data_IF_084505368287
#
_entry.id   IF_084505368287
#
_cell.length_a   1.000
_cell.length_b   1.000
_cell.length_c   1.000
_cell.angle_alpha   90.00
_cell.angle_beta   90.00
_cell.angle_gamma   90.00
#
_symmetry.space_group_name_H-M   'P 1'
#
loop_
_entity.id
_entity.type
_entity.pdbx_description
1 polymer ?
#
# COMPACT_ATOMS: atom_id res chain seq x y z
N UNK A 1 -0.55 -15.67 -31.62
CA UNK A 1 -1.61 -15.02 -30.73
C UNK A 1 -1.33 -14.95 -29.60
N UNK A 2 -0.27 -13.56 -29.57
CA UNK A 2 0.37 -14.02 -28.16
C UNK A 2 -1.18 -13.52 -27.49
N UNK A 3 -1.70 -14.78 -26.22
CA UNK A 3 -2.62 -14.82 -25.13
C UNK A 3 -2.96 -13.28 -24.42
N UNK A 4 -3.86 -12.65 -24.64
CA UNK A 4 -4.25 -11.48 -23.76
C UNK A 4 -4.09 -12.01 -22.50
N UNK A 5 -3.35 -10.90 -22.07
CA UNK A 5 -3.31 -10.82 -20.39
C UNK A 5 -4.66 -10.92 -19.67
N UNK A 6 -4.75 -12.09 -18.68
CA UNK A 6 -5.44 -12.76 -17.56
C UNK A 6 -5.26 -11.96 -16.21
N UNK A 7 -6.08 -11.38 -15.39
CA UNK A 7 -5.33 -10.76 -14.29
C UNK A 7 -6.42 -11.50 -13.46
N UNK A 8 -5.59 -12.15 -11.86
CA UNK A 8 -6.26 -12.43 -10.83
C UNK A 8 -5.95 -12.28 -10.03
N UNK A 9 -7.05 -11.22 -9.01
CA UNK A 9 -6.65 -10.01 -8.11
C UNK A 9 -6.92 -10.84 -6.82
N UNK A 10 -5.96 -11.17 -5.87
CA UNK A 10 -6.22 -11.94 -4.73
C UNK A 10 -6.58 -10.58 -3.66
N UNK A 11 -7.56 -10.83 -2.67
CA UNK A 11 -8.20 -10.21 -1.56
C UNK A 11 -9.51 -8.92 -2.63
N UNK A 12 -9.85 -9.47 -3.09
CA UNK A 12 -10.54 -8.74 -4.34
C UNK A 12 -11.48 -7.95 -3.47
N UNK A 13 -12.21 -8.09 -2.09
CA UNK A 13 -13.39 -7.49 -1.10
C UNK A 13 -12.33 -6.70 -0.38
N UNK A 14 -10.90 -6.40 -0.81
CA UNK A 14 -9.97 -5.81 0.57
C UNK A 14 -10.29 -4.22 -0.43
N UNK A 15 -9.68 -3.13 0.42
CA UNK A 15 -9.41 -2.04 -0.02
C UNK A 15 -8.94 -1.42 -1.75
N UNK A 16 -7.45 -2.16 -1.24
CA UNK A 16 -6.78 -1.85 -2.84
C UNK A 16 -6.72 -2.76 -3.59
N UNK A 17 -6.99 -4.11 -3.22
CA UNK A 17 -7.69 -5.21 -4.15
C UNK A 17 -8.80 -4.70 -4.80
N UNK A 18 -10.03 -3.94 -4.26
CA UNK A 18 -11.33 -3.20 -5.09
C UNK A 18 -10.57 -2.25 -6.20
N UNK A 19 -9.67 -1.22 -5.62
CA UNK A 19 -9.11 -0.66 -6.60
C UNK A 19 -8.32 -1.04 -7.97
N UNK A 20 -7.56 -1.74 -8.03
CA UNK A 20 -6.68 -2.59 -9.12
C UNK A 20 -7.80 -3.13 -9.48
N UNK A 21 -8.87 -3.95 -9.12
CA UNK A 21 -10.03 -4.56 -10.01
C UNK A 21 -10.39 -3.25 -10.60
N UNK A 22 -11.26 -2.16 -9.93
CA UNK A 22 -11.79 -1.01 -10.47
C UNK A 22 -10.62 -0.41 -12.28
N UNK A 23 -9.59 -0.11 -11.46
CA UNK A 23 -8.80 0.16 -12.57
C UNK A 23 -8.41 -1.17 -13.91
N UNK A 24 -8.24 -2.06 -13.73
CA UNK A 24 -7.85 -2.91 -14.26
C UNK A 24 -9.24 -2.95 -15.26
N UNK A 25 -10.52 -2.92 -14.65
CA UNK A 25 -11.64 -2.47 -15.82
C UNK A 25 -11.72 -1.45 -16.43
N UNK A 26 -11.15 -0.64 -15.86
CA UNK A 26 -11.21 0.54 -16.94
C UNK A 26 -10.36 1.07 -18.45
N UNK A 27 -9.31 0.00 -18.22
CA UNK A 27 -7.96 -0.14 -18.73
C UNK A 27 -8.52 -1.88 -19.21
N UNK A 28 -9.59 -2.06 -19.83
CA UNK A 28 -10.34 -2.85 -20.52
C UNK A 28 -9.62 -3.89 -20.36
N UNK A 29 -8.66 -4.48 -19.35
CA UNK A 29 -8.23 -5.94 -19.13
C UNK A 29 -9.15 -6.74 -19.02
N UNK A 30 -8.69 -8.20 -19.35
CA UNK A 30 -9.59 -9.21 -18.51
C UNK A 30 -9.20 -9.05 -16.94
N UNK A 31 -10.22 -9.01 -16.27
CA UNK A 31 -9.24 -8.98 -15.00
C UNK A 31 -10.99 -10.17 -13.83
N UNK A 32 -9.94 -11.09 -13.50
CA UNK A 32 -11.04 -11.72 -12.09
C UNK A 32 -10.59 -11.52 -11.13
N UNK A 33 -11.11 -11.17 -10.06
CA UNK A 33 -11.09 -11.16 -8.09
C UNK A 33 -11.11 -12.58 -7.55
N UNK A 34 -10.49 -12.78 -6.54
CA UNK A 34 -10.83 -13.94 -5.75
C UNK A 34 -10.97 -13.39 -4.22
N UNK A 35 -11.59 -14.39 -3.49
CA UNK A 35 -11.62 -13.98 -1.68
C UNK A 35 -11.18 -15.37 -1.62
N UNK A 36 -10.51 -16.37 -2.29
CA UNK A 36 -10.41 -17.49 -1.74
C UNK A 36 -9.48 -17.41 -0.58
N UNK A 37 -9.24 -18.54 0.66
CA UNK A 37 -8.04 -18.60 1.28
C UNK A 37 -6.64 -18.42 1.23
N UNK A 38 -5.54 -18.21 0.85
CA UNK A 38 -4.49 -18.16 0.31
C UNK A 38 -3.62 -19.42 1.24
N UNK A 39 -3.82 -19.85 2.50
CA UNK A 39 -3.31 -20.97 3.33
C UNK A 39 -4.03 -22.54 2.67
N UNK A 40 -5.24 -22.41 2.21
CA UNK A 40 -5.49 -23.49 1.56
C UNK A 40 -5.31 -24.28 0.17
N UNK A 41 -4.15 -24.28 0.07
CA UNK A 41 -3.37 -25.22 -1.08
C UNK A 41 -4.26 -25.62 -1.78
N UNK A 42 -5.27 -26.33 -2.25
CA UNK A 42 -5.99 -27.12 -2.48
C UNK A 42 -6.87 -26.33 -3.31
N UNK A 43 -7.68 -25.47 -2.60
CA UNK A 43 -8.43 -24.44 -2.89
C UNK A 43 -7.65 -23.48 -3.52
N UNK A 44 -6.52 -22.58 -3.24
CA UNK A 44 -5.29 -21.95 -4.44
C UNK A 44 -5.46 -22.69 -5.75
N UNK A 45 -5.23 -23.91 -5.53
CA UNK A 45 -5.19 -24.99 -6.72
C UNK A 45 -6.07 -24.69 -7.87
N UNK A 46 -7.20 -24.75 -7.00
CA UNK A 46 -8.88 -25.36 -8.09
C UNK A 46 -9.08 -23.85 -8.43
N UNK A 47 -8.96 -22.31 -7.49
CA UNK A 47 -8.81 -20.84 -7.93
C UNK A 47 -8.29 -20.78 -9.54
N UNK A 48 -6.78 -21.22 -9.76
CA UNK A 48 -5.72 -21.46 -10.48
C UNK A 48 -5.93 -22.05 -11.55
N UNK A 49 -6.62 -23.19 -11.57
CA UNK A 49 -6.69 -24.14 -12.77
C UNK A 49 -7.95 -23.27 -13.28
N UNK A 50 -9.00 -22.68 -12.56
CA UNK A 50 -10.52 -22.86 -13.29
C UNK A 50 -10.20 -21.64 -13.94
N UNK A 51 -9.75 -20.05 -13.32
CA UNK A 51 -9.80 -19.08 -14.15
C UNK A 51 -8.29 -18.95 -15.00
N UNK A 52 -7.50 -19.70 -15.04
CA UNK A 52 -5.82 -19.96 -16.08
C UNK A 52 -5.65 -18.59 -16.48
N UNK A 53 -4.90 -17.58 -15.07
CA UNK A 53 -4.60 -16.51 -15.43
C UNK A 53 -3.14 -16.50 -15.87
N UNK A 54 -2.58 -15.19 -16.25
CA UNK A 54 -1.27 -15.32 -17.03
C UNK A 54 -0.39 -14.26 -15.66
N UNK A 55 -1.19 -13.34 -15.06
CA UNK A 55 -0.95 -12.52 -13.71
C UNK A 55 -1.94 -12.49 -12.62
N UNK A 56 -0.53 -12.81 -11.13
CA UNK A 56 -1.44 -12.83 -10.05
C UNK A 56 -1.31 -11.41 -9.36
N UNK A 57 -1.82 -10.98 -8.99
CA UNK A 57 -1.79 -9.79 -8.00
C UNK A 57 -2.49 -10.05 -6.35
N UNK A 58 -1.32 -9.99 -5.76
CA UNK A 58 -1.82 -10.67 -4.23
C UNK A 58 -1.72 -9.33 -3.44
N UNK A 59 -3.35 -8.56 -3.50
CA UNK A 59 -3.59 -7.74 -2.01
C UNK A 59 -4.04 -8.30 -0.88
N UNK A 60 -4.08 -9.70 -0.89
CA UNK A 60 -4.64 -10.23 0.75
C UNK A 60 -3.77 -10.34 1.32
N UNK A 61 -3.73 -10.13 2.34
CA UNK A 61 -3.22 -9.77 3.97
C UNK A 61 -3.94 -9.21 5.12
N UNK A 62 -3.46 -9.75 6.45
CA UNK A 62 -4.49 -8.82 7.60
C UNK A 62 -2.95 -8.15 7.98
N UNK A 63 -3.88 -7.16 8.39
CA UNK A 63 -3.10 -5.73 8.75
C UNK A 63 -4.02 -5.48 10.52
N UNK A 64 -4.90 -5.97 10.65
CA UNK A 64 -5.33 -6.23 11.74
C UNK A 64 -6.75 -5.15 11.71
N UNK A 65 -7.58 -4.96 12.61
CA UNK A 65 -8.83 -3.89 12.74
C UNK A 65 -9.02 -3.85 14.58
N UNK A 66 -9.00 -2.28 15.14
CA UNK A 66 -8.65 -1.66 13.89
C UNK A 66 -6.94 -0.91 13.25
N UNK A 67 -6.01 -1.88 13.98
CA UNK A 67 -4.93 -1.71 13.40
C UNK A 67 -3.81 -3.25 13.64
N UNK A 68 -2.42 -2.69 13.46
CA UNK A 68 -1.33 -4.14 13.89
C UNK A 68 -1.74 -4.66 15.30
N UNK A 69 -1.74 -4.52 16.50
CA UNK A 69 -2.11 -4.99 17.70
C UNK A 69 -2.76 -5.65 17.74
N UNK A 70 -3.83 -5.95 16.65
CA UNK A 70 -4.80 -6.99 16.46
C UNK A 70 -4.12 -8.33 16.27
N UNK A 71 -3.05 -8.75 15.63
CA UNK A 71 -2.22 -9.51 15.54
C UNK A 71 -0.97 -9.79 16.19
N UNK A 72 -1.00 -9.50 17.43
CA UNK A 72 -0.66 -9.77 18.52
C UNK A 72 -1.38 -10.55 19.62
N UNK A 73 -2.48 -10.45 19.67
CA UNK A 73 -3.60 -11.64 20.00
C UNK A 73 -4.42 -12.52 18.97
N UNK A 74 -3.93 -12.66 17.40
CA UNK A 74 -4.54 -13.31 16.67
C UNK A 74 -3.06 -13.91 15.82
N UNK A 75 -2.23 -14.69 16.17
CA UNK A 75 -1.10 -14.76 16.27
C UNK A 75 -0.98 -15.93 15.02
N UNK A 76 -2.06 -16.63 15.41
CA UNK A 76 -2.06 -18.35 14.12
C UNK A 76 -2.72 -17.63 12.96
N UNK A 77 -3.60 -16.66 13.24
CA UNK A 77 -4.58 -15.74 11.72
C UNK A 77 -3.47 -15.34 11.10
N UNK A 78 -2.62 -14.32 11.59
CA UNK A 78 -1.91 -13.62 11.15
C UNK A 78 -0.70 -14.38 10.54
N UNK A 79 -0.14 -15.48 10.73
CA UNK A 79 0.70 -16.29 10.35
C UNK A 79 0.23 -17.17 9.02
N UNK A 80 -1.18 -17.26 8.91
CA UNK A 80 -1.52 -18.25 8.40
C UNK A 80 -2.14 -17.19 7.19
N UNK A 81 -2.18 -16.10 7.26
CA UNK A 81 -2.55 -14.96 6.47
C UNK A 81 -1.26 -14.36 5.46
N UNK A 82 -1.00 -13.99 6.75
CA UNK A 82 0.34 -13.10 6.07
C UNK A 82 1.84 -14.12 6.24
N UNK A 83 1.59 -15.33 6.62
CA UNK A 83 3.42 -16.12 6.59
C UNK A 83 2.40 -17.11 5.31
N UNK A 84 2.45 -17.99 5.39
CA UNK A 84 1.89 -19.13 5.35
C UNK A 84 1.10 -18.86 3.35
N UNK A 85 0.27 -18.40 3.55
CA UNK A 85 -1.23 -17.68 2.35
C UNK A 85 -0.08 -17.25 1.35
N UNK A 86 0.50 -16.02 1.51
CA UNK A 86 1.71 -15.41 0.46
C UNK A 86 2.65 -16.05 0.16
N UNK A 87 3.10 -17.12 1.22
CA UNK A 87 4.39 -18.25 -0.06
C UNK A 87 3.84 -19.03 -0.74
N UNK A 88 2.14 -19.64 -0.09
CA UNK A 88 1.26 -20.52 -1.00
C UNK A 88 0.80 -20.15 -2.01
N UNK A 89 0.73 -18.98 -2.50
CA UNK A 89 0.16 -18.22 -3.87
C UNK A 89 1.62 -18.16 -4.48
N UNK A 90 2.68 -17.68 -4.30
CA UNK A 90 3.87 -17.43 -5.13
C UNK A 90 3.69 -19.20 -5.33
N UNK A 91 3.90 -20.01 -4.46
CA UNK A 91 4.61 -20.82 -4.71
C UNK A 91 3.63 -21.80 -6.18
N UNK A 92 2.43 -21.88 -6.22
CA UNK A 92 1.67 -22.55 -6.77
C UNK A 92 1.59 -21.39 -8.08
N UNK A 93 1.54 -20.15 -8.02
CA UNK A 93 1.85 -19.26 -9.59
C UNK A 93 3.53 -19.90 -9.93
N UNK A 94 4.29 -20.19 -9.78
CA UNK A 94 5.65 -20.70 -10.35
C UNK A 94 5.64 -22.01 -10.50
N UNK A 95 4.40 -22.78 -10.10
CA UNK A 95 4.20 -24.46 -10.60
C UNK A 95 3.53 -24.37 -11.95
N UNK A 96 2.92 -23.02 -12.03
CA UNK A 96 1.72 -22.75 -13.48
C UNK A 96 2.86 -21.54 -14.17
N UNK A 97 3.80 -21.44 -14.21
CA UNK A 97 4.50 -20.21 -14.77
C UNK A 97 3.56 -18.96 -15.07
N UNK A 98 3.02 -18.54 -13.77
CA UNK A 98 2.21 -17.26 -13.74
C UNK A 98 2.66 -16.08 -12.89
N UNK A 99 2.88 -15.15 -13.73
CA UNK A 99 3.60 -13.67 -12.97
C UNK A 99 2.99 -13.42 -11.48
N UNK A 100 3.80 -13.33 -10.38
CA UNK A 100 3.21 -13.14 -9.43
C UNK A 100 3.29 -11.81 -8.68
N UNK A 101 3.06 -10.77 -8.93
CA UNK A 101 2.85 -9.81 -7.80
C UNK A 101 1.91 -9.58 -6.67
N UNK A 102 2.90 -9.36 -5.45
CA UNK A 102 2.67 -9.37 -4.03
C UNK A 102 3.00 -7.99 -3.15
N UNK A 103 1.64 -7.63 -2.88
CA UNK A 103 1.70 -6.17 -2.15
C UNK A 103 1.77 -6.16 -0.90
N UNK A 104 3.57 -6.18 -0.16
CA UNK A 104 4.35 -6.85 0.80
C UNK A 104 4.24 -5.04 1.21
N UNK A 105 4.92 -5.16 2.75
CA UNK A 105 4.87 -3.97 3.25
C UNK A 105 6.83 -3.59 3.80
N UNK A 106 6.77 -2.34 3.46
CA UNK A 106 7.74 -1.51 3.99
C UNK A 106 8.37 -0.99 5.84
N UNK A 107 7.09 -1.65 6.25
CA UNK A 107 7.21 -1.27 7.83
C UNK A 107 8.38 -2.92 8.79
N UNK A 108 9.16 -2.81 8.12
CA UNK A 108 10.46 -4.10 8.77
C UNK A 108 11.55 -3.28 8.13
N UNK A 109 11.56 -2.00 8.89
CA UNK A 109 12.72 -0.94 9.23
C UNK A 109 12.43 -0.14 9.95
N UNK A 110 13.06 0.43 10.58
CA UNK A 110 13.81 1.33 11.18
C UNK A 110 14.75 2.47 10.86
N UNK A 111 14.36 3.97 11.17
CA UNK A 111 15.57 4.31 10.72
C UNK A 111 16.01 5.32 12.22
N UNK A 112 17.39 5.67 12.03
CA UNK A 112 17.75 6.31 13.11
C UNK A 112 17.29 7.99 13.02
N UNK A 113 16.95 8.74 13.35
CA UNK A 113 16.58 9.99 14.15
C UNK A 113 16.78 11.11 14.46
N UNK A 114 16.96 12.37 14.50
CA UNK A 114 17.61 13.39 15.90
C UNK A 114 16.93 13.13 17.01
N UNK A 115 17.21 13.41 18.04
CA UNK A 115 16.75 13.15 19.70
C UNK A 115 15.34 13.57 19.38
N UNK A 116 14.83 14.86 19.19
CA UNK A 116 13.65 15.11 18.82
C UNK A 116 12.60 14.31 17.62
N UNK A 117 13.32 13.35 17.19
CA UNK A 117 12.37 12.55 15.89
C UNK A 117 11.96 13.13 15.60
N UNK A 118 12.64 14.44 14.58
CA UNK A 118 12.00 15.53 13.51
C UNK A 118 12.94 15.28 12.21
N UNK A 119 13.73 14.70 11.93
CA UNK A 119 14.59 14.32 11.01
C UNK A 119 15.34 13.29 11.06
N UNK A 120 15.52 12.11 9.81
CA UNK A 120 15.92 11.59 9.70
C UNK A 120 17.02 11.08 9.42
N UNK A 121 18.37 10.72 10.03
CA UNK A 121 19.76 10.61 10.22
C UNK A 121 20.41 9.51 9.45
N UNK A 122 19.59 8.46 9.67
CA UNK A 122 20.23 6.89 8.59
C UNK A 122 19.77 7.60 7.60
N UNK A 123 20.48 6.68 6.05
CA UNK A 123 20.35 6.73 4.95
C UNK A 123 18.98 5.64 4.62
N UNK A 124 18.07 6.14 3.60
CA UNK A 124 17.20 5.48 3.33
C UNK A 124 17.19 3.96 2.98
N UNK A 125 16.95 2.88 3.57
CA UNK A 125 16.48 1.43 3.37
C UNK A 125 16.52 1.19 1.88
N UNK A 126 17.05 0.48 1.21
CA UNK A 126 17.29 0.07 0.23
C UNK A 126 16.83 -1.30 -0.38
N UNK A 127 15.81 -2.09 -1.65
CA UNK A 127 15.72 -3.55 -1.27
C UNK A 127 16.73 -4.42 -0.96
N UNK A 128 17.65 -4.15 -1.01
CA UNK A 128 18.95 -4.80 -0.64
C UNK A 128 18.95 -5.29 0.84
N UNK A 129 18.97 -3.88 2.16
CA UNK A 129 19.08 -3.71 2.90
C UNK A 129 18.09 -4.64 3.65
N UNK A 130 19.27 -5.50 4.87
CA UNK A 130 18.75 -6.56 5.59
C UNK A 130 17.19 -6.02 7.09
N UNK A 131 15.91 -6.39 7.13
CA UNK A 131 15.42 -6.24 7.99
C UNK A 131 16.01 -5.80 9.43
N UNK A 132 15.88 -4.77 9.72
CA UNK A 132 16.07 -4.65 11.02
C UNK A 132 15.24 -3.98 12.04
N UNK A 133 13.84 -4.62 11.76
CA UNK A 133 12.76 -3.98 12.55
C UNK A 133 11.78 -5.40 13.03
N UNK A 134 11.61 -5.53 14.04
CA UNK A 134 11.06 -6.81 14.64
C UNK A 134 9.78 -6.45 15.59
N UNK A 135 9.56 -5.17 15.97
CA UNK A 135 8.99 -4.79 16.93
C UNK A 135 7.47 -5.01 17.15
N UNK A 136 6.65 -5.73 16.25
CA UNK A 136 5.50 -6.35 16.01
C UNK A 136 5.08 -7.88 15.41
N UNK A 137 4.67 -8.75 16.19
CA UNK A 137 4.38 -10.05 15.55
C UNK A 137 3.67 -9.98 13.42
N UNK A 138 3.56 -9.05 13.80
CA UNK A 138 2.96 -8.33 12.08
C UNK A 138 4.44 -8.18 11.25
N UNK A 139 5.28 -7.77 12.06
CA UNK A 139 6.81 -7.23 11.14
C UNK A 139 7.47 -8.72 11.09
N UNK A 140 7.66 -9.60 12.15
CA UNK A 140 7.79 -10.95 12.47
C UNK A 140 7.93 -11.50 11.59
N UNK A 141 6.67 -12.01 10.53
CA UNK A 141 5.67 -12.40 10.11
C UNK A 141 6.12 -12.12 8.60
N UNK A 142 6.65 -10.91 8.45
CA UNK A 142 6.35 -10.34 7.21
C UNK A 142 8.14 -10.10 6.87
N UNK A 143 8.71 -10.44 6.88
CA UNK A 143 10.29 -10.32 6.78
C UNK A 143 10.93 -11.15 6.24
N UNK A 144 10.71 -12.78 7.21
CA UNK A 144 11.05 -13.52 6.76
C UNK A 144 10.32 -14.50 5.68
N UNK A 145 8.86 -13.88 5.33
CA UNK A 145 8.48 -14.48 4.04
C UNK A 145 9.11 -13.77 2.98
N UNK A 146 8.80 -12.57 2.59
CA UNK A 146 9.54 -11.56 1.85
C UNK A 146 10.87 -12.05 1.40
N UNK A 147 12.11 -12.70 2.27
CA UNK A 147 12.91 -13.84 1.81
C UNK A 147 13.13 -14.68 1.16
N UNK A 148 11.63 -15.61 1.68
CA UNK A 148 11.80 -16.95 0.89
C UNK A 148 10.77 -16.37 -0.91
N UNK A 149 10.09 -15.68 -0.41
CA UNK A 149 9.52 -14.90 -1.92
C UNK A 149 10.75 -14.14 -3.03
N UNK A 150 11.43 -14.00 -2.50
CA UNK A 150 12.69 -13.28 -3.56
C UNK A 150 12.99 -14.29 -3.98
N UNK A 151 13.28 -15.71 -3.78
CA UNK A 151 13.93 -16.46 -4.75
C UNK A 151 12.78 -17.27 -5.92
N UNK A 152 11.85 -16.65 -5.90
CA UNK A 152 10.82 -17.10 -6.71
C UNK A 152 11.13 -16.26 -8.04
N UNK A 153 11.48 -16.78 -9.20
CA UNK A 153 11.78 -16.11 -10.64
C UNK A 153 10.76 -15.38 -11.18
N UNK A 154 9.42 -15.93 -10.57
CA UNK A 154 8.28 -15.18 -11.54
C UNK A 154 7.40 -13.95 -10.52
N UNK A 155 8.40 -14.00 -9.35
CA UNK A 155 7.59 -13.02 -8.31
C UNK A 155 8.15 -11.81 -8.21
N UNK A 156 7.32 -10.75 -8.30
CA UNK A 156 7.81 -9.04 -8.00
C UNK A 156 6.93 -8.98 -6.18
N UNK A 157 7.55 -8.35 -5.68
CA UNK A 157 7.46 -7.65 -3.87
C UNK A 157 7.48 -6.38 -4.11
N UNK A 158 6.24 -5.85 -4.12
CA UNK A 158 6.13 -4.44 -3.81
C UNK A 158 6.08 -3.81 -2.65
N UNK A 159 7.02 -3.02 -1.79
CA UNK A 159 7.08 -2.22 -0.41
C UNK A 159 6.33 -1.50 0.06
N UNK A 160 4.86 -2.07 0.22
CA UNK A 160 4.41 -0.81 0.34
C UNK A 160 4.40 0.07 2.03
N UNK A 161 4.33 1.37 2.29
CA UNK A 161 4.60 1.33 3.67
C UNK A 161 2.75 2.91 3.68
N UNK A 162 2.63 3.11 4.54
CA UNK A 162 1.03 4.00 5.09
C UNK A 162 0.14 4.79 3.86
N UNK A 163 -0.36 3.61 3.26
CA UNK A 163 -0.97 4.10 2.21
C UNK A 163 -2.10 5.10 2.01
N UNK A 164 -2.20 5.91 1.39
CA UNK A 164 -2.88 6.77 1.00
C UNK A 164 -3.68 7.44 -0.15
N UNK A 165 -5.19 7.49 -0.32
CA UNK A 165 -5.92 7.16 -1.00
C UNK A 165 -7.08 8.56 -0.86
N UNK A 166 -7.60 9.46 -2.26
CA UNK A 166 -8.43 10.41 -2.12
C UNK A 166 -10.31 9.73 -1.93
N UNK A 167 -10.20 8.59 -1.45
CA UNK A 167 -11.37 8.56 -0.94
C UNK A 167 -11.70 8.37 0.28
N UNK A 168 -11.11 8.92 0.62
CA UNK A 168 -11.26 8.82 2.57
C UNK A 168 -11.59 7.54 3.24
N UNK A 169 -11.25 6.42 2.89
CA UNK A 169 -11.14 5.04 3.65
C UNK A 169 -10.75 5.18 4.50
N UNK A 170 -11.33 4.34 5.58
CA UNK A 170 -10.76 4.04 7.24
C UNK A 170 -9.67 3.65 6.89
N UNK A 171 -9.10 3.04 6.43
CA UNK A 171 -8.01 2.53 5.86
C UNK A 171 -7.02 3.51 5.28
N UNK A 172 -7.30 4.30 4.87
CA UNK A 172 -6.47 5.09 4.63
C UNK A 172 -5.49 6.01 5.30
N UNK A 173 -4.08 6.38 5.69
CA UNK A 173 -3.72 6.48 6.66
C UNK A 173 -4.00 8.57 6.98
N UNK A 174 -4.30 9.07 6.36
CA UNK A 174 -5.01 10.65 6.44
C UNK A 174 -6.14 10.02 7.58
N UNK A 175 -7.14 9.48 6.80
CA UNK A 175 -8.18 9.16 7.91
C UNK A 175 -8.12 8.52 9.14
N UNK A 176 -7.10 8.06 9.36
CA UNK A 176 -6.60 7.45 10.34
C UNK A 176 -6.02 8.71 11.47
N UNK A 177 -5.22 9.51 10.88
CA UNK A 177 -4.89 10.33 11.88
C UNK A 177 -5.40 11.63 12.17
N UNK A 178 -6.31 11.82 11.27
CA UNK A 178 -7.65 12.63 11.20
C UNK A 178 -8.42 12.24 12.39
N UNK A 179 -9.21 10.96 12.79
CA UNK A 179 -9.48 10.43 13.83
C UNK A 179 -8.79 10.17 14.72
N UNK A 180 -7.42 10.30 14.97
CA UNK A 180 -6.62 10.21 16.30
C UNK A 180 -6.83 11.56 17.68
N UNK A 181 -7.18 11.31 19.03
CA UNK A 181 -6.96 12.37 19.78
C UNK A 181 -5.59 12.98 19.56
N UNK A 182 -4.20 12.61 19.45
CA UNK A 182 -3.01 12.97 19.99
C UNK A 182 -2.53 11.58 18.54
N UNK A 183 -1.27 12.36 17.84
CA UNK A 183 -0.55 12.02 17.02
C UNK A 183 1.01 11.97 17.50
N UNK A 184 1.93 10.82 17.22
CA UNK A 184 3.44 11.26 16.64
C UNK A 184 3.99 12.18 15.56
N UNK A 185 4.91 12.71 15.99
CA UNK A 185 5.44 13.48 14.46
C UNK A 185 6.82 13.06 13.72
N UNK A 186 6.35 12.08 13.41
CA UNK A 186 7.68 11.22 13.07
C UNK A 186 7.83 11.26 10.64
N UNK A 187 8.82 11.81 10.40
CA UNK A 187 8.89 11.35 8.74
C UNK A 187 8.98 10.07 8.83
N UNK A 188 7.97 9.58 7.81
CA UNK A 188 7.82 8.43 6.86
C UNK A 188 8.20 8.44 5.43
N UNK A 189 8.35 7.16 5.24
CA UNK A 189 7.74 6.99 3.57
C UNK A 189 6.46 6.43 3.62
N UNK A 190 5.61 7.13 2.58
CA UNK A 190 4.22 6.81 2.24
C UNK A 190 4.03 6.19 0.75
N UNK A 191 2.84 5.40 0.73
CA UNK A 191 2.66 4.95 -0.73
C UNK A 191 1.22 5.58 -1.01
N UNK A 192 1.48 6.99 -2.09
CA UNK A 192 -0.10 7.77 -2.12
C UNK A 192 0.11 6.70 -3.49
N UNK A 193 -1.59 5.91 -3.02
CA UNK A 193 -2.53 4.85 -3.89
C UNK A 193 -2.85 5.53 -5.54
N UNK A 194 -2.93 6.35 -5.47
CA UNK A 194 -3.35 7.41 -7.05
C UNK A 194 -2.20 6.89 -7.98
N UNK A 195 -1.15 7.24 -7.40
CA UNK A 195 0.14 7.43 -8.28
C UNK A 195 0.79 6.02 -8.14
N UNK A 196 0.55 4.86 -7.28
CA UNK A 196 1.10 3.77 -7.35
C UNK A 196 0.82 2.32 -8.01
N UNK A 197 -0.69 2.71 -7.85
CA UNK A 197 -1.78 1.48 -8.55
C UNK A 197 -1.58 1.37 -9.83
N UNK A 198 -1.41 2.08 -10.64
CA UNK A 198 -1.56 2.00 -12.45
C UNK A 198 0.13 1.66 -12.31
N UNK A 199 1.26 1.98 -11.76
CA UNK A 199 2.45 1.15 -11.58
C UNK A 199 2.77 -0.39 -11.74
N UNK A 200 1.60 -0.81 -10.37
CA UNK A 200 1.25 -2.30 -9.78
C UNK A 200 0.84 -3.43 -11.31
N UNK A 201 -0.10 -2.66 -12.08
CA UNK A 201 -0.35 -2.83 -13.06
C UNK A 201 0.34 -3.15 -13.73
N UNK A 202 1.44 -1.86 -14.49
CA UNK A 202 1.93 -2.00 -15.60
C UNK A 202 3.46 -2.90 -15.62
N UNK A 203 4.24 -2.74 -14.35
CA UNK A 203 5.41 -4.00 -13.59
C UNK A 203 4.59 -5.21 -13.86
N UNK A 204 3.49 -5.71 -13.72
CA UNK A 204 2.91 -7.16 -13.47
C UNK A 204 2.86 -7.11 -14.84
N UNK A 205 2.70 -6.76 -16.10
CA UNK A 205 2.31 -6.62 -17.31
C UNK A 205 3.28 -6.96 -18.29
N UNK A 206 5.05 -6.32 -17.64
CA UNK A 206 5.73 -6.14 -18.27
C UNK A 206 6.87 -7.58 -17.09
N UNK A 207 6.16 -8.13 -16.67
CA UNK A 207 6.75 -9.28 -15.46
C UNK A 207 7.57 -9.75 -14.78
N UNK A 208 7.53 -8.16 -14.23
CA UNK A 208 8.77 -7.31 -13.63
C UNK A 208 9.10 -8.28 -12.37
N UNK A 209 10.60 -8.16 -11.82
CA UNK A 209 10.32 -9.46 -10.85
C UNK A 209 11.79 -8.48 -9.51
N UNK A 210 12.31 -9.68 -8.54
CA UNK A 210 12.32 -8.96 -6.98
C UNK A 210 11.62 -8.28 -6.39
N UNK A 211 12.06 -7.63 -5.47
CA UNK A 211 11.90 -6.50 -4.58
C UNK A 211 11.43 -4.65 -4.78
N UNK A 212 10.89 -4.19 -4.67
CA UNK A 212 11.37 -2.62 -4.54
C UNK A 212 10.32 -2.40 -3.90
N UNK A 213 10.89 -1.30 -3.08
CA UNK A 213 10.27 0.00 -2.36
C UNK A 213 9.15 0.64 -3.31
N UNK A 214 8.15 0.63 -2.45
CA UNK A 214 7.18 0.98 -3.69
C UNK A 214 6.46 2.19 -2.83
N UNK A 215 6.85 2.97 -2.08
CA UNK A 215 6.78 4.25 -1.96
C UNK A 215 6.58 5.39 -2.27
N UNK A 216 6.01 6.66 -2.29
CA UNK A 216 6.98 7.92 -3.71
C UNK A 216 8.12 8.35 -2.59
N UNK A 217 8.83 9.19 -3.56
CA UNK A 217 9.99 9.76 -2.89
C UNK A 217 10.11 11.31 -1.86
N UNK A 218 10.94 10.26 -1.09
CA UNK A 218 11.18 11.30 0.50
C UNK A 218 10.47 10.66 1.48
N UNK A 219 10.32 10.86 2.13
CA UNK A 219 9.68 11.32 3.66
C UNK A 219 9.01 12.40 4.10
N UNK A 220 7.94 12.11 4.92
CA UNK A 220 6.83 13.08 5.61
C UNK A 220 6.24 12.74 6.80
N UNK A 221 6.34 13.76 7.54
CA UNK A 221 5.82 13.86 9.31
C UNK A 221 4.64 14.02 9.09
N UNK A 222 3.79 13.29 10.10
CA UNK A 222 2.27 13.67 10.35
C UNK A 222 1.82 15.04 10.81
N UNK A 223 2.90 15.69 11.44
CA UNK A 223 1.95 17.68 11.48
C UNK A 223 2.06 18.25 9.81
N UNK A 224 3.11 17.46 8.74
CA UNK A 224 3.61 18.38 7.44
C UNK A 224 2.31 17.81 6.78
N UNK A 225 1.57 17.12 6.93
CA UNK A 225 0.28 16.68 6.45
C UNK A 225 -1.13 16.45 7.04
N UNK A 226 -1.07 17.25 8.01
CA UNK A 226 -2.14 17.83 8.56
C UNK A 226 -2.15 19.30 8.37
N UNK A 227 -0.58 19.53 8.19
CA UNK A 227 -0.66 21.23 7.64
C UNK A 227 -1.16 21.33 6.18
N UNK A 228 -0.89 20.50 5.34
CA UNK A 228 -0.99 20.05 3.89
C UNK A 228 -2.90 19.68 3.68
N UNK A 229 -3.39 19.16 4.39
CA UNK A 229 -4.68 18.57 4.63
C UNK A 229 -6.04 20.53 5.01
N UNK A 230 -4.82 20.53 6.35
CA UNK A 230 -5.93 21.71 6.95
C UNK A 230 -5.46 23.22 5.67
N UNK A 231 -4.54 23.33 5.08
CA UNK A 231 -4.31 24.51 3.87
C UNK A 231 -5.01 24.02 2.57
N UNK A 232 -4.69 22.78 2.41
CA UNK A 232 -6.03 22.60 0.71
C UNK A 232 -7.76 21.99 1.12
N UNK A 233 -7.72 21.39 2.16
CA UNK A 233 -8.78 20.61 2.28
C UNK A 233 -9.72 21.37 3.44
N UNK A 234 -9.63 21.25 4.63
CA UNK A 234 -10.56 21.38 5.85
C UNK A 234 -9.14 22.65 7.03
N UNK A 235 -10.09 23.86 6.86
CA UNK A 235 -8.56 24.96 7.68
C UNK A 235 -9.24 24.81 9.39
N UNK A 236 -10.50 24.13 9.48
CA UNK A 236 -10.47 23.65 10.80
C UNK A 236 -10.40 23.21 11.74
N UNK A 237 -9.95 22.18 11.15
CA UNK A 237 -8.89 20.59 11.66
C UNK A 237 -7.54 21.50 12.84
N UNK A 238 -7.73 20.45 13.41
CA UNK A 238 -6.92 20.94 15.05
C UNK A 238 -6.22 19.56 15.23
N UNK A 239 -5.23 19.77 15.73
CA UNK A 239 -4.75 18.22 16.35
C UNK A 239 -3.61 18.78 17.63
N UNK A 240 -3.14 17.66 18.51
CA UNK A 240 -2.76 17.33 19.67
C UNK A 240 -1.15 16.64 19.17
N UNK A 241 -0.07 17.06 19.65
CA UNK A 241 0.96 15.89 19.42
C UNK A 241 1.17 14.96 21.12
N UNK A 242 1.90 13.51 20.46
CA UNK A 242 2.70 12.98 21.53
C UNK A 242 3.94 12.99 21.33
N UNK A 243 4.55 12.72 22.21
CA UNK A 243 5.77 12.13 22.39
C UNK A 243 6.32 10.64 22.44
N UNK A 244 6.87 9.96 21.77
CA UNK A 244 7.48 8.62 22.01
C UNK A 244 7.05 8.07 22.62
N UNK A 245 7.25 8.07 24.23
CA UNK A 245 6.73 7.68 25.45
C UNK A 245 5.56 7.29 25.64
N UNK A 246 4.86 8.82 25.72
CA UNK A 246 3.18 8.82 25.33
C UNK A 246 2.77 7.82 24.25
N UNK A 247 3.22 7.83 23.25
CA UNK A 247 2.66 6.82 22.14
C UNK A 247 2.71 5.11 22.65
N UNK A 248 3.86 4.95 23.01
CA UNK A 248 4.16 3.91 23.46
C UNK A 248 3.56 3.05 25.04
N UNK A 249 2.43 4.06 25.26
CA UNK A 249 1.94 3.70 26.70
C UNK A 249 0.80 3.19 26.13
N UNK A 250 -0.12 3.92 25.05
CA UNK A 250 -1.57 3.40 24.33
C UNK A 250 -1.02 2.31 23.54
N UNK A 251 0.11 2.06 22.73
CA UNK A 251 0.07 1.53 21.71
C UNK A 251 0.68 -0.35 22.23
N UNK A 252 -0.04 -1.33 21.77
CA UNK A 252 0.46 -2.91 22.23
C UNK A 252 1.82 -3.73 21.85
N UNK A 253 2.11 -2.87 20.29
CA UNK A 253 3.43 -3.47 19.74
C UNK A 253 3.58 -1.77 19.11
N UNK A 254 5.01 -1.94 19.05
CA UNK A 254 5.96 -1.21 18.52
C UNK A 254 5.91 -0.45 17.05
N UNK A 255 5.98 0.35 16.14
CA UNK A 255 5.68 0.91 15.26
C UNK A 255 6.60 0.98 14.53
N UNK A 256 6.89 0.91 13.13
CA UNK A 256 8.17 0.99 12.35
C UNK A 256 7.79 2.58 11.78
N UNK A 257 8.99 2.82 12.05
CA UNK A 257 9.32 4.11 11.22
C UNK A 257 10.57 4.68 10.76
N UNK A 258 10.72 4.68 9.17
CA UNK A 258 11.39 4.35 8.51
C UNK A 258 11.34 5.37 7.12
N UNK A 259 12.45 5.65 6.50
CA UNK A 259 12.67 5.97 5.19
C UNK A 259 13.17 5.25 4.31
N UNK A 260 12.33 4.51 2.94
CA UNK A 260 13.07 3.78 1.80
C UNK A 260 13.21 4.98 0.90
N UNK A 261 14.55 4.49 -0.03
CA UNK A 261 14.99 4.53 -0.94
C UNK A 261 14.05 4.34 -2.37
N UNK A 262 13.58 5.43 -2.73
CA UNK A 262 12.53 4.73 -4.14
C UNK A 262 13.36 5.04 -5.48
N UNK A 263 14.64 5.07 -5.17
CA UNK A 263 15.72 5.37 -6.49
C UNK A 263 15.13 4.42 -7.65
N UNK A 264 15.49 3.15 -7.38
CA UNK A 264 14.93 1.85 -8.47
C UNK A 264 13.65 1.91 -9.00
N UNK A 265 12.31 2.28 -7.98
CA UNK A 265 11.31 2.66 -8.52
C UNK A 265 10.92 3.60 -9.60
N UNK A 266 11.56 4.56 -9.05
CA UNK A 266 11.51 5.97 -9.88
C UNK A 266 12.05 5.45 -11.31
N UNK A 267 13.12 5.14 -11.45
CA UNK A 267 14.25 4.71 -12.66
C UNK A 267 12.88 3.70 -13.74
N UNK A 268 12.32 2.98 -12.64
CA UNK A 268 11.75 1.67 -13.62
C UNK A 268 10.61 2.88 -13.89
N UNK A 269 9.97 3.63 -13.63
CA UNK A 269 8.80 4.29 -13.93
C UNK A 269 9.55 5.02 -15.04
N UNK A 270 10.51 5.56 -15.08
CA UNK A 270 11.25 6.59 -15.82
C UNK A 270 11.03 6.27 -17.16
N UNK A 271 12.25 4.64 -17.21
CA UNK A 271 12.12 3.69 -18.28
C UNK A 271 10.93 3.07 -18.88
N UNK A 272 9.29 2.79 -18.48
CA UNK A 272 8.10 2.75 -19.31
C UNK A 272 7.38 4.31 -20.13
N UNK A 273 8.24 5.39 -18.88
CA UNK A 273 7.53 6.44 -19.70
C UNK A 273 8.39 6.90 -20.85
N UNK A 274 9.23 7.07 -20.82
CA UNK A 274 10.42 7.36 -22.24
C UNK A 274 10.55 6.14 -23.34
N UNK A 275 10.72 4.74 -22.75
CA UNK A 275 10.42 4.25 -24.05
C UNK A 275 9.44 3.35 -24.36
N UNK A 276 8.14 3.35 -23.62
CA UNK A 276 6.89 3.19 -24.53
C UNK A 276 5.65 3.97 -23.87
N UNK A 277 6.08 5.63 -23.57
CA UNK A 277 5.06 6.51 -23.92
C UNK A 277 3.93 6.21 -22.88
N UNK A 278 4.20 5.86 -21.78
CA UNK A 278 3.17 5.49 -20.83
C UNK A 278 3.17 6.82 -19.82
N UNK A 279 2.96 7.85 -20.15
CA UNK A 279 2.73 9.43 -20.01
C UNK A 279 2.38 9.38 -18.33
N UNK A 280 1.33 8.81 -18.30
CA UNK A 280 0.20 8.33 -17.30
C UNK A 280 0.71 8.16 -15.89
N UNK A 281 1.82 7.23 -16.08
CA UNK A 281 2.62 6.64 -15.11
C UNK A 281 3.57 8.31 -14.30
N UNK A 282 3.22 8.27 -13.04
CA UNK A 282 4.23 9.18 -12.82
C UNK A 282 4.16 9.08 -10.86
N UNK A 283 5.28 8.88 -10.50
CA UNK A 283 5.47 9.16 -8.96
C UNK A 283 6.44 9.87 -8.35
N UNK A 284 5.79 11.05 -7.88
CA UNK A 284 6.15 12.57 -7.67
C UNK A 284 6.94 12.34 -6.11
N UNK A 285 7.61 13.20 -5.87
CA UNK A 285 8.44 13.52 -4.60
C UNK A 285 6.99 13.24 -3.26
N UNK A 286 6.57 12.64 -1.93
CA UNK A 286 5.52 12.78 -1.79
C UNK A 286 4.97 14.22 -1.03
N UNK A 287 5.83 14.98 -0.95
CA UNK A 287 4.57 16.45 -0.48
C UNK A 287 4.01 17.33 -1.50
N UNK A 288 4.50 16.15 -3.35
CA UNK A 288 3.58 16.69 -4.25
C UNK A 288 2.24 15.88 -4.45
N UNK A 289 2.92 14.63 -4.04
CA UNK A 289 2.00 13.25 -3.78
C UNK A 289 0.76 13.59 -3.58
N UNK A 290 1.13 14.28 -2.01
CA UNK A 290 0.30 14.69 -0.92
C UNK A 290 -0.61 15.97 -1.58
N UNK A 291 -0.26 16.91 -1.87
CA UNK A 291 -0.88 18.00 -2.34
C UNK A 291 -1.96 17.72 -3.24
N UNK A 292 -1.35 16.71 -4.51
CA UNK A 292 -2.18 15.72 -5.61
C UNK A 292 -3.85 15.41 -4.81
N UNK A 293 -3.24 14.50 -3.96
CA UNK A 293 -4.32 13.99 -3.39
C UNK A 293 -5.16 14.97 -2.73
N UNK A 294 -5.07 15.78 -2.30
CA UNK A 294 -6.00 16.54 -1.45
C UNK A 294 -6.29 17.17 -1.98
N UNK A 295 -5.78 18.11 -3.19
CA UNK A 295 -6.46 18.93 -4.31
C UNK A 295 -8.16 17.71 -4.87
N UNK A 296 -7.52 16.90 -4.72
CA UNK A 296 -8.55 15.63 -5.50
C UNK A 296 -10.05 15.32 -4.16
N UNK A 297 -9.49 15.37 -2.88
CA UNK A 297 -10.39 15.06 -2.03
C UNK A 297 -11.06 16.67 -1.78
N UNK A 298 -10.53 18.05 -2.14
CA UNK A 298 -11.45 18.91 -2.01
C UNK A 298 -12.26 18.79 -2.89
N UNK A 299 -11.90 18.56 -4.21
CA UNK A 299 -12.82 18.78 -5.44
C UNK A 299 -14.07 17.66 -5.72
N UNK A 300 -14.08 16.44 -4.46
CA UNK A 300 -15.29 15.70 -4.37
C UNK A 300 -15.92 16.61 -3.52
N UNK A 301 -15.27 16.98 -2.16
CA UNK A 301 -16.38 17.68 -1.25
C UNK A 301 -16.54 18.76 -1.65
N UNK A 302 -15.94 19.54 -2.33
CA UNK A 302 -16.75 21.01 -3.40
C UNK A 302 -17.79 20.31 -4.20
N UNK A 303 -17.72 19.25 -4.54
CA UNK A 303 -18.43 19.26 -6.17
C UNK A 303 -20.11 18.70 -4.99
N UNK A 304 -19.78 17.72 -3.97
CA UNK A 304 -20.72 17.44 -3.28
C UNK A 304 -22.10 18.78 -2.53
N UNK A 305 -20.88 19.38 -2.24
CA UNK A 305 -21.74 20.77 -2.13
C UNK A 305 -22.74 21.47 -3.68
N UNK A 306 -23.09 21.26 -4.57
CA UNK A 306 -23.41 21.44 -5.52
C UNK A 306 -24.53 21.29 -6.02
N UNK A 307 -24.77 19.59 -5.69
CA UNK A 307 -26.30 18.48 -5.77
C UNK A 307 -26.94 18.74 -4.83
N UNK A 308 -26.97 19.76 -3.79
CA UNK A 308 -27.95 19.44 -2.88
C UNK A 308 -28.35 21.16 -2.32
N UNK A 309 -28.34 21.92 -3.50
CA UNK A 309 -29.55 23.36 -3.30
C UNK A 309 -30.26 23.39 -4.60
N UNK A 310 -30.71 22.26 -5.28
CA UNK A 310 -31.94 22.24 -6.63
C UNK A 310 -32.70 21.92 -6.35
N UNK A 311 -34.10 21.69 -5.33
CA UNK A 311 -34.94 21.30 -5.48
C UNK A 311 -35.82 20.88 -3.95
N UNK A 312 -36.41 22.26 -3.63
CA UNK A 312 -38.21 22.27 -3.33
C UNK A 312 -38.23 24.17 -3.15
N UNK A 313 -38.70 24.55 -4.01
CA UNK A 313 -39.87 25.68 -3.95
C UNK A 313 -40.64 25.26 -4.67
N UNK A 314 -41.76 24.67 -4.09
CA UNK A 314 -42.73 25.62 -3.22
C UNK A 314 -44.06 25.88 -4.11
N UNK A 315 -44.90 24.69 -4.19
CA UNK A 315 -46.46 25.19 -4.71
C UNK A 315 -47.22 24.54 -3.53
N UNK A 316 -47.27 26.05 -3.25
CA UNK A 316 -49.18 25.66 -2.12
C UNK A 316 -49.33 27.16 -2.92
#
# INVERSE_FOLDING_TARGET
>A
MSSQDRFLVWGAQGWIGGMLIELLKQQGKDVHGTTTRMHEQEAVRRTLDEIRPTHVINCAGKTGTPNVDWCESHKLETMESNGLGAFMVTYECQKRNIHCTVLATGCIYTSEYTPDNSTVTSQPFTEADPPNFTGSFYSKTKAPIETFLAHYPNNLTLRLRMPVSADLNRRSFVTKILNYKNIVNIPNSHSILPNLLPVVIAMSEHRETGVYNFTNPGSISHNEVLELYKEIVDSSITWQNFSLEEQGEVIVAERSNCALDASKLVEKVREYRENEGRKELDVPEIRVAYRRCFEEIAKKMGGEGVQQKGGAMGMA
#
